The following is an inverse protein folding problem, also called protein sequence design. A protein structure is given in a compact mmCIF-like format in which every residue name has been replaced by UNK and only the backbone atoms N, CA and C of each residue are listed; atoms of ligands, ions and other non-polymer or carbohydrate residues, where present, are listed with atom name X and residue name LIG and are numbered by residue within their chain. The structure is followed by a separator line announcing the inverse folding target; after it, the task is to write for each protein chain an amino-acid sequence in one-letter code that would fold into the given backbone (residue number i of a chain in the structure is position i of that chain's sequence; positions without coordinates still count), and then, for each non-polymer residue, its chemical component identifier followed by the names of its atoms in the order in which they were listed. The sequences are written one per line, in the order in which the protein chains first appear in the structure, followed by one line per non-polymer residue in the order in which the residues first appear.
data_IF_155296865672
#
_entry.id   IF_155296865672
#
_cell.length_a   1.000
_cell.length_b   1.000
_cell.length_c   1.000
_cell.angle_alpha   90.00
_cell.angle_beta   90.00
_cell.angle_gamma   90.00
#
_symmetry.space_group_name_H-M   'P 1'
#
loop_
_entity.id
_entity.type
_entity.pdbx_description
1 polymer ?
#
# COMPACT_ATOMS: atom_id res chain seq x y z
N UNK A 1 -9.95 0.50 21.55
CA UNK A 1 -10.81 1.78 20.70
C UNK A 1 -10.62 1.94 19.77
N UNK A 2 -12.23 2.11 19.37
CA UNK A 2 -12.94 2.09 17.91
C UNK A 2 -13.05 3.40 17.76
N UNK A 3 -12.62 4.87 17.58
CA UNK A 3 -12.68 5.96 17.04
C UNK A 3 -12.91 6.11 15.64
N UNK A 4 -14.40 6.81 15.74
CA UNK A 4 -14.93 7.01 14.42
C UNK A 4 -15.30 8.00 15.13
N UNK A 5 -14.66 9.38 14.39
CA UNK A 5 -15.31 10.67 14.23
C UNK A 5 -13.65 11.62 13.87
N UNK A 6 -13.75 12.61 12.98
CA UNK A 6 -12.50 13.49 12.72
C UNK A 6 -11.75 12.72 11.53
N UNK A 7 -11.40 13.07 10.14
CA UNK A 7 -11.05 12.28 9.48
C UNK A 7 -9.46 11.49 9.28
N UNK A 8 -9.98 9.95 9.17
CA UNK A 8 -8.42 9.51 9.00
C UNK A 8 -8.69 8.80 8.10
N UNK A 9 -8.77 9.24 6.46
CA UNK A 9 -9.10 8.15 5.68
C UNK A 9 -7.89 7.15 4.80
N UNK A 10 -6.72 7.28 5.17
CA UNK A 10 -5.61 7.08 4.80
C UNK A 10 -4.73 6.05 5.60
N UNK A 11 -5.00 6.33 6.64
CA UNK A 11 -4.10 5.77 7.59
C UNK A 11 -3.47 4.25 7.60
N UNK A 12 -4.48 3.47 6.90
CA UNK A 12 -3.52 2.02 6.42
C UNK A 12 -3.08 2.20 5.32
N UNK A 13 -3.07 3.03 4.16
CA UNK A 13 -2.76 3.11 2.92
C UNK A 13 -1.11 4.26 3.08
N UNK A 14 -1.31 4.84 3.63
CA UNK A 14 -0.06 5.68 4.09
C UNK A 14 1.40 5.17 5.40
N UNK A 15 0.68 3.80 5.92
CA UNK A 15 1.75 2.93 6.35
C UNK A 15 2.03 1.87 4.91
N UNK A 16 1.01 1.58 4.77
CA UNK A 16 1.89 0.63 3.22
C UNK A 16 2.94 1.42 2.14
N UNK A 17 2.00 2.65 2.23
CA UNK A 17 3.63 3.18 1.16
C UNK A 17 4.53 3.52 1.79
N UNK A 18 4.79 4.02 2.93
CA UNK A 18 5.96 3.96 4.07
C UNK A 18 6.71 2.85 3.90
N UNK A 19 5.87 1.94 3.91
CA UNK A 19 6.90 0.23 4.53
C UNK A 19 7.35 -0.04 2.69
N UNK A 20 6.48 0.41 1.68
CA UNK A 20 7.41 0.37 0.07
C UNK A 20 8.30 1.31 -0.38
N UNK A 21 7.60 2.54 0.24
CA UNK A 21 9.19 3.60 -0.02
C UNK A 21 10.80 2.72 0.75
N UNK A 22 10.45 2.43 2.09
CA UNK A 22 11.44 1.93 2.81
C UNK A 22 12.20 1.01 1.76
N UNK A 23 11.43 -0.07 1.41
CA UNK A 23 12.08 -0.97 0.40
C UNK A 23 12.28 -1.06 -1.27
N UNK A 24 12.32 0.45 -1.91
CA UNK A 24 12.52 1.08 -2.99
C UNK A 24 11.57 0.27 -3.63
N UNK A 25 10.13 -0.41 -3.39
CA UNK A 25 9.16 -0.58 -3.77
C UNK A 25 8.74 0.21 -4.71
N UNK A 26 7.21 -0.51 -5.11
CA UNK A 26 6.20 0.08 -5.26
C UNK A 26 4.65 -0.43 -5.54
N UNK A 27 3.73 0.35 -5.20
CA UNK A 27 2.45 0.34 -5.27
C UNK A 27 1.60 0.21 -6.38
N UNK A 28 1.12 -0.35 -6.84
CA UNK A 28 0.08 -0.02 -7.87
C UNK A 28 -1.82 -0.24 -6.95
N UNK A 29 -2.50 0.63 -7.17
CA UNK A 29 -4.21 0.15 -6.82
C UNK A 29 -5.20 0.37 -8.29
N UNK A 30 -5.81 -0.78 -8.50
CA UNK A 30 -6.53 -0.96 -9.85
C UNK A 30 -7.49 -1.64 -9.36
N UNK A 31 -8.77 -2.19 -10.65
CA UNK A 31 -10.01 -2.91 -10.16
C UNK A 31 -9.40 -4.57 -10.63
N UNK A 32 -9.73 -5.47 -10.08
CA UNK A 32 -9.74 -7.06 -10.41
C UNK A 32 -10.89 -7.45 -10.94
N UNK A 33 -10.47 -7.48 -12.92
CA UNK A 33 -12.07 -7.89 -13.29
C UNK A 33 -12.36 -9.63 -12.77
N UNK A 34 -12.09 -9.95 -12.80
CA UNK A 34 -12.60 -11.04 -12.57
C UNK A 34 -13.45 -11.63 -11.00
N UNK A 35 -12.87 -10.18 -10.00
CA UNK A 35 -12.95 -10.81 -8.60
C UNK A 35 -13.93 -9.88 -8.24
N UNK A 36 -14.32 -8.70 -9.35
CA UNK A 36 -15.19 -7.54 -9.37
C UNK A 36 -14.96 -6.41 -8.17
N UNK A 37 -13.83 -6.68 -7.61
CA UNK A 37 -13.10 -5.71 -6.37
C UNK A 37 -11.60 -4.58 -6.89
N UNK A 38 -11.47 -3.93 -5.88
CA UNK A 38 -10.23 -3.26 -5.80
C UNK A 38 -8.89 -4.36 -6.07
N UNK A 39 -8.10 -3.67 -6.53
CA UNK A 39 -6.50 -4.96 -6.61
C UNK A 39 -5.49 -3.80 -6.30
N UNK A 40 -4.73 -4.48 -5.63
CA UNK A 40 -3.53 -4.48 -5.03
C UNK A 40 -2.51 -4.77 -5.54
N UNK A 41 -1.41 -4.26 -6.20
CA UNK A 41 -0.22 -4.59 -6.46
C UNK A 41 0.93 -4.36 -6.06
N UNK A 42 1.78 -5.01 -5.61
CA UNK A 42 3.32 -3.99 -4.77
C UNK A 42 4.61 -5.11 -5.47
N UNK A 43 5.38 -4.32 -5.25
CA UNK A 43 6.47 -4.93 -6.05
C UNK A 43 7.84 -4.14 -5.55
N UNK A 44 8.77 -5.07 -5.59
CA UNK A 44 10.11 -4.54 -4.83
C UNK A 44 11.71 -5.23 -5.86
N UNK A 45 12.36 -4.40 -5.89
CA UNK A 45 13.55 -4.48 -6.60
C UNK A 45 14.08 -6.11 -5.74
N UNK A 46 14.72 -6.95 -6.83
CA UNK A 46 14.90 -8.16 -6.14
C UNK A 46 16.20 -8.35 -5.02
N UNK A 47 16.78 -7.35 -5.82
CA UNK A 47 18.12 -7.66 -4.83
C UNK A 47 18.50 -5.67 -3.92
N UNK A 48 18.48 -5.92 -2.38
CA UNK A 48 18.60 -4.24 -1.89
C UNK A 48 19.79 -4.00 -1.67
N UNK A 49 20.10 -3.16 -2.11
CA UNK A 49 21.52 -2.29 -1.89
C UNK A 49 21.78 -1.99 -0.09
N UNK A 50 22.10 -2.41 0.87
CA UNK A 50 21.72 -2.13 2.28
C UNK A 50 22.64 -0.38 2.12
N UNK A 51 21.65 0.79 2.71
CA UNK A 51 22.35 1.96 2.66
C UNK A 51 22.88 2.20 3.66
#
# INVERSE_FOLDING_TARGET
SRTRASGGHGLGLSIVRRIIHWHEGRALIGHSVSLGGACFSLSWPRTQVPR
#
